data_IF_692796566611
#
_entry.id   IF_692796566611
#
_cell.length_a   1.000
_cell.length_b   1.000
_cell.length_c   1.000
_cell.angle_alpha   90.00
_cell.angle_beta   90.00
_cell.angle_gamma   90.00
#
_symmetry.space_group_name_H-M   'P 1'
#
loop_
_entity.id
_entity.type
_entity.pdbx_description
1 polymer ?
2 polymer ?
3 non-polymer ?
4 water ?
#
# COMPACT_ATOMS: atom_id res chain seq x y z
N UNK A 1 -7.39 -18.88 -5.99
CA UNK A 1 -7.32 -17.73 -5.06
C UNK A 1 -6.02 -17.01 -5.31
N UNK A 2 -6.00 -15.69 -5.11
CA UNK A 2 -4.68 -15.03 -5.37
C UNK A 2 -3.88 -15.21 -4.07
N UNK A 3 -2.62 -15.34 -4.23
CA UNK A 3 -1.65 -15.51 -3.09
C UNK A 3 -1.53 -14.20 -2.36
N UNK A 4 -0.94 -14.21 -1.18
CA UNK A 4 -0.77 -12.97 -0.38
C UNK A 4 0.15 -12.05 -1.14
N UNK A 5 1.18 -12.57 -1.81
CA UNK A 5 2.10 -11.72 -2.58
C UNK A 5 1.38 -10.96 -3.70
N UNK A 6 0.46 -11.63 -4.40
CA UNK A 6 -0.29 -11.01 -5.50
C UNK A 6 -1.27 -9.96 -4.93
N UNK A 7 -1.90 -10.24 -3.87
CA UNK A 7 -2.85 -9.27 -3.27
C UNK A 7 -2.05 -8.04 -2.82
N UNK A 8 -0.83 -8.21 -2.34
CA UNK A 8 -0.02 -7.11 -1.90
C UNK A 8 0.20 -6.16 -3.12
N UNK A 9 0.60 -6.71 -4.22
CA UNK A 9 0.81 -5.92 -5.48
C UNK A 9 -0.48 -5.21 -5.92
N UNK A 10 -1.59 -5.93 -6.04
CA UNK A 10 -2.86 -5.35 -6.44
C UNK A 10 -3.26 -4.15 -5.58
N UNK A 11 -3.29 -4.35 -4.27
CA UNK A 11 -3.69 -3.34 -3.31
C UNK A 11 -2.71 -2.22 -3.12
N UNK A 12 -1.41 -2.49 -3.31
CA UNK A 12 -0.49 -1.36 -3.04
C UNK A 12 0.50 -0.92 -4.06
N UNK A 13 0.66 -1.59 -5.16
CA UNK A 13 1.73 -1.12 -6.10
C UNK A 13 1.24 -0.18 -7.18
N UNK A 14 1.91 0.93 -7.37
CA UNK A 14 1.51 1.83 -8.49
C UNK A 14 2.81 2.37 -9.09
N UNK A 15 3.52 1.52 -9.82
CA UNK A 15 4.78 1.95 -10.41
C UNK A 15 4.60 2.77 -11.65
N UNK A 16 3.37 2.91 -12.15
CA UNK A 16 3.09 3.66 -13.38
C UNK A 16 3.19 5.14 -13.15
N UNK A 17 2.98 5.70 -12.01
CA UNK A 17 3.13 7.15 -11.79
C UNK A 17 4.06 7.46 -10.66
N UNK A 18 4.77 8.58 -10.71
CA UNK A 18 5.72 8.92 -9.62
C UNK A 18 5.09 9.45 -8.36
N UNK A 19 3.89 9.93 -8.40
CA UNK A 19 3.17 10.51 -7.25
C UNK A 19 1.70 10.64 -7.66
N UNK A 20 0.84 10.95 -6.72
CA UNK A 20 -0.58 11.11 -7.02
C UNK A 20 -0.67 12.31 -7.99
N UNK A 21 -1.47 12.13 -9.02
CA UNK A 21 -1.66 13.19 -10.01
C UNK A 21 -2.52 14.31 -9.39
N UNK A 22 -3.74 13.95 -9.10
CA UNK A 22 -4.76 14.82 -8.56
C UNK A 22 -5.54 14.22 -7.40
N UNK A 23 -6.41 15.07 -6.84
CA UNK A 23 -7.21 14.69 -5.69
C UNK A 23 -8.20 13.59 -6.04
N UNK A 24 -8.23 13.24 -7.32
CA UNK A 24 -9.15 12.16 -7.77
C UNK A 24 -8.46 10.83 -7.90
N UNK A 25 -7.16 10.84 -7.53
CA UNK A 25 -6.34 9.60 -7.58
C UNK A 25 -6.91 8.48 -6.75
N UNK A 26 -7.24 8.71 -5.49
CA UNK A 26 -7.81 7.59 -4.66
C UNK A 26 -9.08 6.99 -5.23
N UNK A 27 -10.02 7.86 -5.59
CA UNK A 27 -11.33 7.48 -6.17
C UNK A 27 -11.13 6.49 -7.32
N UNK A 28 -10.29 6.91 -8.25
CA UNK A 28 -9.98 6.07 -9.44
C UNK A 28 -9.25 4.79 -9.13
N UNK A 29 -8.15 4.88 -8.37
CA UNK A 29 -7.36 3.69 -8.02
C UNK A 29 -8.10 2.75 -7.12
N UNK A 30 -8.85 3.13 -6.12
CA UNK A 30 -9.58 2.19 -5.27
C UNK A 30 -10.52 1.34 -6.09
N UNK A 31 -11.22 1.99 -7.07
CA UNK A 31 -12.20 1.31 -7.94
C UNK A 31 -11.41 0.38 -8.91
N UNK A 32 -10.44 0.96 -9.57
CA UNK A 32 -9.58 0.29 -10.50
C UNK A 32 -8.98 -1.03 -9.97
N UNK A 33 -8.46 -1.05 -8.79
CA UNK A 33 -7.81 -2.24 -8.21
C UNK A 33 -8.81 -3.15 -7.54
N UNK A 34 -10.07 -2.86 -7.72
CA UNK A 34 -11.24 -3.51 -7.25
C UNK A 34 -11.39 -3.42 -5.73
N UNK A 35 -11.11 -2.34 -5.09
CA UNK A 35 -11.23 -2.27 -3.62
C UNK A 35 -12.52 -1.70 -3.07
N UNK A 36 -13.44 -1.38 -3.92
CA UNK A 36 -14.74 -0.81 -3.70
C UNK A 36 -15.86 -1.68 -4.27
N UNK A 37 -15.64 -2.98 -4.26
CA UNK A 37 -16.60 -3.92 -4.79
C UNK A 37 -17.69 -4.26 -3.83
N UNK A 38 -17.54 -5.15 -2.90
CA UNK A 38 -18.66 -5.48 -1.99
C UNK A 38 -18.93 -4.29 -1.05
N UNK A 39 -17.79 -3.78 -0.61
CA UNK A 39 -17.71 -2.70 0.35
C UNK A 39 -16.73 -1.64 -0.02
N UNK A 40 -16.75 -0.54 0.76
CA UNK A 40 -15.78 0.56 0.51
C UNK A 40 -14.57 0.24 1.43
N UNK A 41 -13.43 -0.09 0.85
CA UNK A 41 -12.25 -0.38 1.75
C UNK A 41 -11.93 0.98 2.35
N UNK A 42 -11.95 1.10 3.66
CA UNK A 42 -11.74 2.34 4.34
C UNK A 42 -10.43 3.10 4.17
N UNK A 43 -9.34 2.38 4.20
CA UNK A 43 -8.01 2.97 4.11
C UNK A 43 -7.12 2.07 3.27
N UNK A 44 -6.28 2.69 2.50
CA UNK A 44 -5.33 1.91 1.65
C UNK A 44 -4.18 2.83 1.32
N UNK A 45 -2.98 2.30 1.02
CA UNK A 45 -1.83 3.00 0.67
C UNK A 45 -1.24 2.48 -0.63
N UNK A 46 -0.85 3.38 -1.50
CA UNK A 46 -0.22 3.04 -2.75
C UNK A 46 1.22 3.62 -2.68
N UNK A 47 2.10 2.74 -3.17
CA UNK A 47 3.51 2.97 -3.26
C UNK A 47 3.87 3.13 -4.76
N UNK A 48 4.51 4.24 -5.02
CA UNK A 48 4.97 4.64 -6.33
C UNK A 48 6.48 4.45 -6.45
N UNK A 49 6.89 3.22 -6.56
CA UNK A 49 8.30 2.81 -6.70
C UNK A 49 8.30 1.54 -7.49
N UNK A 50 9.41 1.13 -8.04
CA UNK A 50 9.45 -0.12 -8.82
C UNK A 50 9.16 -1.27 -7.85
N UNK A 51 8.69 -2.38 -8.39
CA UNK A 51 8.37 -3.56 -7.59
C UNK A 51 9.63 -4.07 -6.96
N UNK A 52 10.72 -4.00 -7.72
CA UNK A 52 12.05 -4.44 -7.30
C UNK A 52 12.43 -3.62 -6.09
N UNK A 53 12.29 -2.31 -6.14
CA UNK A 53 12.66 -1.50 -4.92
C UNK A 53 11.77 -1.91 -3.71
N UNK A 54 10.53 -2.26 -4.02
CA UNK A 54 9.64 -2.62 -2.82
C UNK A 54 9.99 -3.98 -2.28
N UNK A 55 10.30 -4.93 -3.16
CA UNK A 55 10.66 -6.29 -2.71
C UNK A 55 12.00 -6.20 -1.97
N UNK A 56 12.90 -5.37 -2.36
CA UNK A 56 14.20 -5.20 -1.69
C UNK A 56 14.08 -4.83 -0.24
N UNK A 57 13.04 -4.17 0.19
CA UNK A 57 12.83 -3.73 1.57
C UNK A 57 12.85 -4.93 2.50
N UNK A 58 12.46 -6.12 2.01
CA UNK A 58 12.49 -7.28 2.84
C UNK A 58 13.96 -7.61 3.24
N UNK A 59 14.91 -6.91 2.68
CA UNK A 59 16.30 -7.26 3.13
C UNK A 59 16.89 -6.02 3.76
N UNK A 60 16.02 -5.12 4.26
CA UNK A 60 16.47 -3.87 4.88
C UNK A 60 16.32 -3.91 6.40
N UNK A 61 15.88 -2.87 7.11
CA UNK A 61 15.87 -2.94 8.55
C UNK A 61 14.80 -3.78 9.23
N UNK A 62 15.25 -4.79 9.93
CA UNK A 62 14.30 -5.69 10.65
C UNK A 62 13.71 -4.94 11.82
N UNK A 63 12.42 -4.99 11.96
CA UNK A 63 11.71 -4.32 13.08
C UNK A 63 10.53 -5.17 13.48
N UNK A 64 9.94 -4.86 14.63
CA UNK A 64 8.73 -5.62 15.05
C UNK A 64 7.58 -5.04 14.17
N UNK A 65 6.62 -5.88 13.91
CA UNK A 65 5.39 -5.63 13.17
C UNK A 65 4.45 -5.15 14.30
N UNK A 66 3.40 -4.54 13.98
CA UNK A 66 2.42 -4.01 14.99
C UNK A 66 1.80 -5.13 15.76
N UNK A 67 1.75 -6.33 15.16
CA UNK A 67 1.15 -7.49 15.86
C UNK A 67 2.18 -8.18 16.76
N UNK A 68 3.41 -7.70 16.81
CA UNK A 68 4.48 -8.26 17.61
C UNK A 68 5.32 -9.29 16.87
N UNK A 69 4.87 -9.74 15.74
CA UNK A 69 5.67 -10.70 14.94
C UNK A 69 6.92 -9.88 14.54
N UNK A 70 7.98 -10.57 14.24
CA UNK A 70 9.29 -10.14 13.90
C UNK A 70 9.74 -10.20 12.48
N UNK A 71 8.85 -10.44 11.54
CA UNK A 71 9.19 -10.50 10.11
C UNK A 71 8.88 -9.21 9.35
N UNK A 72 8.95 -8.04 9.96
CA UNK A 72 8.72 -6.76 9.35
C UNK A 72 10.06 -6.11 9.05
N UNK A 73 10.11 -5.36 8.01
CA UNK A 73 11.27 -4.64 7.52
C UNK A 73 10.96 -3.23 7.14
N UNK A 74 11.76 -2.28 7.53
CA UNK A 74 11.60 -0.86 7.25
C UNK A 74 12.54 -0.43 6.15
N UNK A 75 12.05 0.33 5.18
CA UNK A 75 12.94 0.75 4.04
C UNK A 75 13.98 1.73 4.66
N UNK A 76 15.18 1.71 4.16
CA UNK A 76 16.27 2.59 4.59
C UNK A 76 15.95 4.01 4.14
N UNK A 77 15.38 4.04 2.90
CA UNK A 77 15.04 5.41 2.36
C UNK A 77 13.56 5.67 2.32
N UNK A 78 13.21 6.93 2.12
CA UNK A 78 11.81 7.39 2.03
C UNK A 78 11.31 7.01 0.63
N UNK A 79 10.02 6.71 0.57
CA UNK A 79 9.40 6.30 -0.67
C UNK A 79 8.15 7.16 -0.98
N UNK A 80 7.93 7.34 -2.28
CA UNK A 80 6.74 8.11 -2.71
C UNK A 80 5.50 7.31 -2.46
N UNK A 81 4.57 7.73 -1.64
CA UNK A 81 3.38 6.94 -1.33
C UNK A 81 2.15 7.84 -1.34
N UNK A 82 0.99 7.22 -1.51
CA UNK A 82 -0.28 8.02 -1.55
C UNK A 82 -1.24 7.33 -0.57
N UNK A 83 -1.74 8.05 0.40
CA UNK A 83 -2.68 7.51 1.39
C UNK A 83 -4.13 7.83 0.90
N UNK A 84 -4.95 6.84 0.88
CA UNK A 84 -6.35 6.93 0.47
C UNK A 84 -7.19 6.61 1.71
N UNK A 85 -8.01 7.57 2.10
CA UNK A 85 -8.89 7.44 3.24
C UNK A 85 -10.32 7.90 2.94
N UNK A 86 -11.25 7.02 3.27
CA UNK A 86 -12.65 7.25 3.10
C UNK A 86 -13.15 8.43 3.94
N UNK A 87 -13.79 9.34 3.24
CA UNK A 87 -14.40 10.54 3.80
C UNK A 87 -15.59 10.05 4.62
N UNK A 88 -16.08 10.91 5.50
CA UNK A 88 -17.20 10.58 6.39
C UNK A 88 -18.56 10.47 5.74
N UNK A 89 -18.79 11.05 4.60
CA UNK A 89 -20.13 10.96 3.93
C UNK A 89 -20.20 9.75 3.01
N UNK A 90 -19.13 9.50 2.29
CA UNK A 90 -18.93 8.41 1.36
C UNK A 90 -19.81 7.24 1.81
N UNK A 91 -20.51 6.65 0.89
CA UNK A 91 -21.40 5.49 1.22
C UNK A 91 -21.40 4.55 0.03
N UNK A 92 -21.36 3.27 0.35
CA UNK A 92 -21.37 2.26 -0.75
C UNK A 92 -22.70 2.46 -1.49
N UNK A 93 -22.68 2.41 -2.79
CA UNK A 93 -21.54 2.17 -3.66
C UNK A 93 -20.89 3.43 -4.12
N UNK A 94 -21.24 4.55 -3.50
CA UNK A 94 -20.60 5.87 -3.87
C UNK A 94 -19.39 6.00 -2.92
N UNK A 95 -18.26 5.41 -3.27
CA UNK A 95 -17.05 5.45 -2.39
C UNK A 95 -16.23 6.71 -2.65
N UNK A 96 -16.09 7.55 -1.69
CA UNK A 96 -15.35 8.82 -1.77
C UNK A 96 -14.09 8.76 -0.92
N UNK A 97 -12.96 9.19 -1.45
CA UNK A 97 -11.69 9.15 -0.72
C UNK A 97 -10.89 10.40 -0.75
N UNK A 98 -10.15 10.67 0.31
CA UNK A 98 -9.28 11.83 0.43
C UNK A 98 -7.92 11.29 -0.03
N UNK A 99 -7.13 12.00 -0.74
CA UNK A 99 -5.81 11.54 -1.20
C UNK A 99 -4.76 12.48 -0.58
N UNK A 100 -3.75 11.84 -0.06
CA UNK A 100 -2.63 12.55 0.59
C UNK A 100 -1.33 12.00 -0.01
N UNK A 101 -0.54 12.77 -0.63
CA UNK A 101 0.74 12.36 -1.21
C UNK A 101 1.79 12.72 -0.15
N UNK A 102 2.75 11.87 0.04
CA UNK A 102 3.82 12.10 1.04
C UNK A 102 4.99 11.19 0.66
N UNK A 103 6.11 11.48 1.24
CA UNK A 103 7.34 10.67 0.97
C UNK A 103 7.63 10.03 2.34
N UNK A 104 7.52 8.74 2.50
CA UNK A 104 7.76 8.10 3.80
C UNK A 104 8.47 6.76 3.65
N UNK A 105 8.84 6.23 4.80
CA UNK A 105 9.52 4.97 4.94
C UNK A 105 8.34 3.95 5.04
N UNK A 106 8.47 2.85 4.43
CA UNK A 106 7.38 1.81 4.50
C UNK A 106 7.90 0.68 5.33
N UNK A 107 7.04 -0.02 6.02
CA UNK A 107 7.36 -1.14 6.85
C UNK A 107 6.48 -2.28 6.25
N UNK A 108 7.01 -3.31 5.75
CA UNK A 108 6.32 -4.43 5.16
C UNK A 108 6.64 -5.70 5.95
N UNK A 109 5.73 -6.62 5.88
CA UNK A 109 5.87 -7.97 6.49
C UNK A 109 6.26 -8.82 5.28
N UNK A 110 7.28 -9.59 5.44
CA UNK A 110 7.82 -10.45 4.36
C UNK A 110 7.66 -11.93 4.62
N UNK A 111 7.46 -12.63 3.51
CA UNK A 111 7.27 -14.07 3.48
C UNK A 111 7.91 -14.66 2.24
N UNK A 112 8.15 -15.95 2.31
CA UNK A 112 8.79 -16.77 1.30
C UNK A 112 8.16 -16.66 -0.07
N UNK A 113 9.00 -16.70 -1.06
CA UNK A 113 8.76 -16.62 -2.48
C UNK A 113 9.91 -17.45 -3.17
N UNK B 4 12.41 -14.94 -3.27
CA UNK B 4 12.64 -15.67 -1.99
C UNK B 4 11.78 -15.01 -0.93
N UNK B 5 12.24 -13.89 -0.43
CA UNK B 5 11.44 -13.16 0.65
C UNK B 5 10.66 -12.08 -0.07
N UNK B 6 9.36 -12.02 0.02
CA UNK B 6 8.54 -10.99 -0.68
C UNK B 6 7.51 -10.33 0.21
N UNK B 7 7.20 -9.07 -0.01
CA UNK B 7 6.20 -8.33 0.77
C UNK B 7 4.81 -8.99 0.67
N UNK B 8 4.17 -9.09 1.81
CA UNK B 8 2.82 -9.73 1.90
C UNK B 8 1.86 -8.80 2.62
N UNK B 9 2.41 -7.78 3.33
CA UNK B 9 1.52 -6.88 4.06
C UNK B 9 2.19 -5.52 4.22
N UNK B 10 1.39 -4.48 4.24
CA UNK B 10 1.98 -3.13 4.43
C UNK B 10 1.62 -2.82 5.89
N UNK B 11 2.56 -2.91 6.77
CA UNK B 11 2.30 -2.70 8.19
C UNK B 11 2.09 -1.24 8.48
N UNK B 12 2.83 -0.36 7.79
CA UNK B 12 2.71 1.06 8.05
C UNK B 12 3.61 1.90 7.15
N UNK B 13 3.50 3.19 7.25
CA UNK B 13 4.33 4.16 6.54
C UNK B 13 4.88 5.12 7.64
N UNK B 14 6.10 5.46 7.45
CA UNK B 14 7.01 6.27 8.22
C UNK B 14 6.83 5.95 9.73
X LIG C 1 -2.31 -5.33 4.08
X LIG C 1 -1.82 -5.04 5.46
X LIG C 1 -2.48 -6.81 3.92
X LIG C 1 -3.59 -4.59 3.87
X LIG C 1 -1.32 -4.84 3.06
#
# INVERSE_FOLDING_TARGET
>A
KETAAAKFERQHMDSSTSAASSSNYCNQMMKSRNLTKDRCKPVNTFVHESLADVQAVCSQKNVACKNGQTNCYQSYSTMSITDCRETGSSKYPNCAYKTTQANKHIIVACEGNPYVPV
>B
EGSPYVPVHLDASV
>C hetero
1 SO4 S O1 O2 O3 O4
#
